data_IF_552047749724
#
_entry.id   IF_552047749724
#
_cell.length_a   1.000
_cell.length_b   1.000
_cell.length_c   1.000
_cell.angle_alpha   90.00
_cell.angle_beta   90.00
_cell.angle_gamma   90.00
#
_symmetry.space_group_name_H-M   'P 1'
#
loop_
_entity.id
_entity.type
_entity.pdbx_description
1 polymer ?
#
# COMPACT_ATOMS: atom_id res chain seq x y z
N UNK A 1 -11.59 29.51 -16.71
CA UNK A 1 -12.03 28.49 -16.94
C UNK A 1 -11.04 27.07 -17.12
N UNK A 2 -10.95 26.44 -15.99
CA UNK A 2 -10.12 25.25 -15.49
C UNK A 2 -10.92 24.28 -15.77
N UNK A 3 -10.18 23.30 -16.83
CA UNK A 3 -9.78 21.64 -17.17
C UNK A 3 -9.99 21.25 -15.85
N UNK A 4 -10.60 20.02 -15.77
CA UNK A 4 -10.59 19.07 -14.82
C UNK A 4 -9.35 18.41 -15.06
N UNK A 5 -8.55 17.47 -13.38
CA UNK A 5 -7.46 17.28 -13.67
C UNK A 5 -7.43 15.49 -14.71
N UNK A 6 -6.25 15.90 -15.82
CA UNK A 6 -5.21 14.32 -16.04
C UNK A 6 -4.79 13.56 -15.06
N UNK A 7 -5.47 13.35 -13.86
CA UNK A 7 -4.96 12.37 -13.40
C UNK A 7 -4.44 10.84 -14.04
N UNK A 8 -2.94 11.11 -14.80
CA UNK A 8 -2.14 10.21 -15.06
C UNK A 8 -2.08 8.84 -14.30
N UNK A 9 -3.38 8.08 -14.06
CA UNK A 9 -3.44 7.16 -13.33
C UNK A 9 -2.86 5.84 -13.94
N UNK A 10 -1.96 4.99 -13.68
CA UNK A 10 -1.22 4.05 -14.07
C UNK A 10 -2.51 2.79 -13.66
N UNK A 11 -2.12 1.47 -14.45
CA UNK A 11 -3.26 0.22 -14.28
C UNK A 11 -2.51 -0.36 -14.07
N UNK A 12 -2.73 -0.80 -12.88
CA UNK A 12 -1.97 -1.83 -12.07
C UNK A 12 -0.91 -2.86 -12.79
N UNK A 13 -2.51 -3.72 -13.18
CA UNK A 13 -1.92 -4.58 -14.44
C UNK A 13 -1.25 -4.73 -15.19
N UNK A 14 -1.11 -3.63 -15.93
CA UNK A 14 -0.60 -3.52 -17.48
C UNK A 14 0.48 -2.50 -17.27
N UNK A 15 0.28 -1.60 -16.33
CA UNK A 15 1.15 -0.25 -15.79
C UNK A 15 0.88 0.75 -17.45
N UNK A 16 0.05 0.61 -17.86
CA UNK A 16 -0.06 1.38 -19.14
C UNK A 16 -0.91 2.57 -18.20
N UNK A 17 -0.78 3.87 -18.49
CA UNK A 17 -1.67 4.98 -18.51
C UNK A 17 -2.65 5.35 -19.38
N UNK A 18 -2.15 4.77 -20.58
CA UNK A 18 -3.22 4.79 -21.90
C UNK A 18 -4.33 4.10 -21.83
N UNK A 19 -5.67 4.18 -21.92
CA UNK A 19 -6.84 3.18 -22.09
C UNK A 19 -6.77 2.59 -23.33
N UNK A 20 -6.12 2.45 -24.02
CA UNK A 20 -5.82 1.30 -25.13
C UNK A 20 -4.92 0.36 -25.26
N UNK A 21 -5.53 -1.05 -25.02
CA UNK A 21 -5.05 -2.20 -25.64
C UNK A 21 -5.94 -2.43 -26.88
N UNK A 22 -5.20 -1.72 -28.50
CA UNK A 22 -6.10 -2.01 -29.64
C UNK A 22 -6.68 -3.60 -29.48
N UNK A 23 -7.77 -3.87 -29.35
CA UNK A 23 -8.74 -4.57 -29.56
C UNK A 23 -9.25 -4.85 -30.34
N UNK A 24 -9.52 -4.69 -31.90
CA UNK A 24 -10.53 -3.98 -32.51
C UNK A 24 -11.99 -4.29 -32.76
N UNK A 25 -12.38 -4.91 -31.74
CA UNK A 25 -13.48 -5.76 -31.20
C UNK A 25 -14.59 -5.08 -30.08
N UNK A 26 -13.86 -4.79 -29.21
CA UNK A 26 -14.71 -3.89 -27.99
C UNK A 26 -14.46 -2.41 -28.01
N UNK A 27 -14.74 -1.33 -28.42
CA UNK A 27 -14.37 -0.31 -27.99
C UNK A 27 -14.98 0.36 -26.88
N UNK A 28 -15.72 0.16 -25.93
CA UNK A 28 -16.25 0.90 -25.24
C UNK A 28 -15.61 0.33 -23.52
N UNK A 29 -15.42 -1.12 -23.21
CA UNK A 29 -14.78 -1.41 -22.01
C UNK A 29 -13.79 -1.35 -21.35
N UNK A 30 -12.42 -0.95 -22.42
CA UNK A 30 -11.30 -0.64 -21.97
C UNK A 30 -11.03 0.83 -21.40
N UNK A 31 -11.91 1.40 -21.37
CA UNK A 31 -11.75 3.18 -21.05
C UNK A 31 -12.34 3.38 -19.32
N UNK A 32 -13.05 2.02 -18.85
CA UNK A 32 -13.22 1.95 -17.26
C UNK A 32 -12.11 1.48 -16.51
N UNK A 33 -12.07 2.33 -15.59
CA UNK A 33 -10.90 2.52 -14.88
C UNK A 33 -11.40 2.25 -13.22
N UNK A 34 -11.68 0.81 -12.15
CA UNK A 34 -11.82 0.90 -11.13
C UNK A 34 -11.38 0.90 -10.20
N UNK A 35 -11.07 1.38 -9.24
CA UNK A 35 -10.14 1.58 -8.27
C UNK A 35 -10.53 0.83 -6.88
N UNK A 36 -9.89 0.21 -6.36
CA UNK A 36 -9.69 -0.86 -5.03
C UNK A 36 -10.18 -0.33 -3.85
N UNK A 37 -11.54 -0.61 -3.14
CA UNK A 37 -11.13 -0.08 -2.22
C UNK A 37 -10.69 0.59 -1.15
N UNK A 38 -9.79 -0.65 -0.59
CA UNK A 38 -8.59 -0.85 0.56
C UNK A 38 -7.22 0.09 0.12
N UNK A 39 -7.15 -0.37 -1.19
CA UNK A 39 -5.72 0.05 -1.98
C UNK A 39 -5.84 1.49 -2.71
N UNK A 40 -6.90 1.73 -3.06
CA UNK A 40 -6.67 2.71 -4.16
C UNK A 40 -6.01 2.26 -5.76
N UNK A 41 -5.69 1.27 -5.38
CA UNK A 41 -4.70 0.82 -6.76
C UNK A 41 -5.94 0.78 -8.42
N UNK A 42 -5.53 1.46 -9.16
CA UNK A 42 -6.50 1.86 -10.36
C UNK A 42 -5.90 0.05 -11.35
N UNK A 43 -6.88 0.13 -12.02
CA UNK A 43 -6.79 -0.95 -12.97
C UNK A 43 -8.20 -0.67 -14.25
N UNK A 44 -7.83 -1.23 -15.27
CA UNK A 44 -8.96 -1.19 -16.29
C UNK A 44 -9.73 -2.54 -16.40
N UNK A 45 -10.94 -2.32 -16.05
CA UNK A 45 -12.06 -3.58 -16.21
C UNK A 45 -11.45 -4.64 -17.08
N UNK A 46 -11.00 -3.96 -18.15
CA UNK A 46 -10.36 -5.36 -18.82
C UNK A 46 -9.82 -6.03 -18.33
N UNK A 47 -8.75 -5.44 -17.49
CA UNK A 47 -7.35 -5.86 -17.25
C UNK A 47 -7.51 -7.38 -15.58
N UNK A 48 -8.88 -6.96 -15.38
CA UNK A 48 -9.19 -7.65 -14.19
C UNK A 48 -10.26 -8.84 -14.52
N UNK A 49 -10.95 -8.90 -15.82
CA UNK A 49 -11.74 -9.44 -16.08
C UNK A 49 -13.37 -8.87 -15.95
N UNK A 50 -14.56 -10.20 -16.72
CA UNK A 50 -15.27 -9.21 -17.39
C UNK A 50 -16.46 -8.79 -16.28
N UNK A 51 -16.56 -8.69 -14.93
CA UNK A 51 -17.17 -7.98 -14.01
C UNK A 51 -16.64 -8.42 -12.95
N UNK A 52 -16.13 -7.10 -12.41
CA UNK A 52 -15.47 -6.54 -10.92
C UNK A 52 -16.90 -6.62 -10.00
N UNK A 53 -16.61 -7.68 -9.31
CA UNK A 53 -17.25 -7.26 -7.42
C UNK A 53 -17.62 -6.22 -7.07
N UNK A 54 -19.30 -5.32 -7.29
CA UNK A 54 -18.95 -4.60 -6.14
C UNK A 54 -19.12 -4.64 -4.44
N UNK A 55 -18.47 -3.94 -3.90
CA UNK A 55 -17.40 -2.62 -4.30
C UNK A 55 -15.80 -3.95 -4.57
N UNK A 56 -15.52 -3.40 -5.75
CA UNK A 56 -14.43 -3.53 -6.44
C UNK A 56 -13.20 -3.66 -5.42
N UNK A 57 -12.82 -5.10 -4.93
CA UNK A 57 -11.31 -5.00 -4.19
C UNK A 57 -10.36 -5.97 -5.30
N UNK A 58 -9.40 -5.46 -5.64
CA UNK A 58 -7.86 -5.83 -6.08
C UNK A 58 -7.57 -7.07 -6.18
N UNK A 59 -6.76 -8.04 -6.77
CA UNK A 59 -6.40 -9.32 -6.60
C UNK A 59 -5.24 -9.65 -4.89
N UNK A 60 -4.49 -8.14 -4.99
CA UNK A 60 -3.64 -8.08 -3.16
C UNK A 60 -5.06 -8.28 -2.44
N UNK A 61 -6.04 -7.66 -1.78
CA UNK A 61 -7.36 -7.64 -1.24
C UNK A 61 -7.94 -8.82 -1.17
N UNK A 62 -7.99 -9.68 -2.12
CA UNK A 62 -8.71 -10.92 -2.12
C UNK A 62 -8.25 -12.18 -2.14
N UNK A 63 -6.49 -12.09 -2.66
CA UNK A 63 -5.55 -13.27 -1.94
C UNK A 63 -4.56 -12.71 -1.82
N UNK A 64 -3.86 -12.29 -0.26
CA UNK A 64 -3.06 -11.48 0.59
C UNK A 64 -1.74 -12.85 0.05
N UNK A 65 -2.14 -13.64 -0.26
CA UNK A 65 -0.60 -14.88 -0.49
C UNK A 65 -0.25 -14.98 -2.24
N UNK A 66 -1.42 -14.29 -3.01
CA UNK A 66 -0.85 -14.24 -4.36
C UNK A 66 0.59 -13.82 -4.66
N UNK A 67 1.09 -14.67 -5.53
CA UNK A 67 2.75 -14.23 -6.03
C UNK A 67 2.64 -13.03 -6.92
N UNK A 68 3.37 -11.77 -5.97
CA UNK A 68 3.20 -10.69 -7.39
C UNK A 68 3.81 -11.09 -8.74
N UNK A 69 4.51 -11.91 -8.84
CA UNK A 69 5.97 -12.75 -9.63
C UNK A 69 5.30 -13.33 -10.62
N UNK A 70 4.03 -13.64 -10.77
CA UNK A 70 3.54 -14.73 -12.21
C UNK A 70 3.56 -13.36 -13.39
N UNK A 71 4.45 -14.53 -14.45
CA UNK A 71 4.49 -13.80 -15.56
C UNK A 71 3.70 -14.74 -15.98
N UNK A 72 2.51 -14.94 -17.28
CA UNK A 72 2.16 -15.40 -17.82
C UNK A 72 3.21 -16.34 -19.26
N UNK A 73 3.02 -17.20 -19.42
CA UNK A 73 3.52 -17.51 -20.41
C UNK A 73 2.90 -17.64 -21.61
N UNK A 74 3.00 -17.44 -22.95
CA UNK A 74 2.20 -17.45 -24.06
C UNK A 74 0.94 -18.59 -24.40
N UNK A 75 1.60 -19.96 -23.24
CA UNK A 75 0.66 -21.27 -23.49
C UNK A 75 0.04 -21.37 -22.12
N UNK A 76 -0.14 -20.29 -21.68
CA UNK A 76 -1.43 -19.87 -20.00
C UNK A 76 -0.74 -21.06 -18.82
N UNK A 77 0.87 -21.09 -18.79
CA UNK A 77 1.99 -21.88 -17.85
C UNK A 77 2.09 -20.22 -17.15
N UNK A 78 2.04 -20.40 -15.85
CA UNK A 78 2.64 -19.51 -14.58
C UNK A 78 3.98 -19.63 -14.38
N UNK A 79 5.27 -18.83 -14.98
CA UNK A 79 5.99 -19.00 -14.80
C UNK A 79 6.33 -17.36 -14.31
N UNK A 80 7.47 -18.08 -12.98
CA UNK A 80 8.48 -17.02 -12.09
C UNK A 80 9.65 -16.58 -12.52
N UNK A 81 9.41 -15.39 -12.63
CA UNK A 81 10.50 -14.90 -13.24
C UNK A 81 11.45 -14.44 -11.76
N UNK A 82 12.86 -15.99 -11.80
CA UNK A 82 13.75 -16.20 -10.73
C UNK A 82 14.63 -14.85 -10.92
N UNK A 83 15.06 -14.08 -11.07
CA UNK A 83 15.96 -12.87 -11.20
C UNK A 83 14.85 -11.66 -10.62
N UNK A 84 13.74 -11.09 -11.50
CA UNK A 84 12.49 -10.58 -10.49
C UNK A 84 12.36 -10.81 -9.40
N UNK A 85 11.96 -12.15 -8.90
CA UNK A 85 12.02 -12.60 -7.33
C UNK A 85 13.39 -12.23 -6.34
N UNK A 86 13.99 -12.45 -7.02
CA UNK A 86 15.54 -12.13 -5.92
C UNK A 86 15.85 -11.04 -5.75
N UNK A 87 15.61 -9.94 -6.81
CA UNK A 87 15.19 -8.80 -6.39
C UNK A 87 14.20 -8.22 -5.43
N UNK A 88 13.42 -8.30 -5.68
CA UNK A 88 12.37 -8.50 -5.11
C UNK A 88 12.13 -8.56 -3.44
N UNK A 89 12.90 -10.30 -3.09
CA UNK A 89 13.58 -10.19 -1.75
C UNK A 89 14.40 -9.52 -1.47
N UNK A 90 15.63 -9.68 -1.73
CA UNK A 90 16.45 -8.22 -1.48
C UNK A 90 15.97 -7.06 -0.87
N UNK A 91 14.88 -6.37 -1.34
CA UNK A 91 14.28 -5.52 -1.91
C UNK A 91 13.17 -5.50 -0.25
N UNK A 92 12.52 -6.70 -0.05
CA UNK A 92 11.63 -7.02 1.06
C UNK A 92 12.36 -7.36 2.09
N UNK A 93 14.04 -7.76 2.17
CA UNK A 93 14.93 -7.85 3.61
C UNK A 93 15.07 -6.34 4.10
N UNK A 94 15.60 -5.61 2.68
CA UNK A 94 16.00 -4.28 3.36
C UNK A 94 14.57 -2.91 4.05
N UNK A 95 13.93 -3.69 3.75
CA UNK A 95 11.98 -2.88 4.30
C UNK A 95 11.62 -3.43 5.56
N UNK A 96 12.06 -4.42 5.88
CA UNK A 96 11.99 -5.83 7.14
C UNK A 96 13.11 -5.21 8.50
N UNK A 97 14.32 -4.82 7.35
CA UNK A 97 15.08 -4.81 8.63
C UNK A 97 15.19 -3.05 8.90
N UNK A 98 14.80 -2.16 8.01
CA UNK A 98 14.21 -0.80 8.05
C UNK A 98 13.06 -0.38 9.30
N UNK A 99 12.25 -0.99 9.19
CA UNK A 99 11.03 -0.69 9.89
C UNK A 99 11.33 -1.64 11.23
N UNK A 100 11.99 -2.57 11.48
CA UNK A 100 12.13 -3.29 12.97
C UNK A 100 12.99 -1.99 13.26
N UNK A 101 13.99 -1.52 12.74
CA UNK A 101 14.65 -0.47 13.62
C UNK A 101 13.74 0.77 13.81
N UNK A 102 13.19 1.20 13.00
CA UNK A 102 11.91 2.19 13.23
C UNK A 102 11.02 2.05 14.52
N UNK A 103 10.65 0.61 14.37
CA UNK A 103 10.08 0.37 15.61
C UNK A 103 10.26 0.15 16.86
N UNK A 104 11.83 0.01 17.02
CA UNK A 104 12.66 -0.01 18.36
C UNK A 104 13.43 1.50 18.74
N UNK A 105 13.48 1.90 17.60
CA UNK A 105 13.54 3.92 17.75
C UNK A 105 12.36 4.27 18.71
N UNK A 106 11.29 4.12 17.64
CA UNK A 106 9.83 4.11 18.42
C UNK A 106 9.27 3.88 20.18
N UNK A 107 9.68 2.61 20.39
CA UNK A 107 9.47 1.79 21.28
C UNK A 107 10.64 2.70 22.71
N UNK A 108 11.59 2.76 22.12
CA UNK A 108 12.38 3.78 22.85
C UNK A 108 11.93 4.88 23.26
N UNK A 109 11.93 5.66 22.09
CA UNK A 109 11.39 7.36 22.43
C UNK A 109 9.71 7.20 23.65
N UNK A 110 9.13 6.08 23.17
CA UNK A 110 7.62 6.09 24.02
C UNK A 110 7.89 5.51 25.36
N UNK A 111 9.19 4.79 25.90
CA UNK A 111 10.28 4.91 27.18
C UNK A 111 9.88 6.09 27.65
N UNK A 112 10.96 7.01 27.40
CA UNK A 112 11.14 7.73 27.49
C UNK A 112 10.41 8.94 27.45
N UNK A 113 9.58 9.34 27.16
CA UNK A 113 8.49 10.32 27.49
C UNK A 113 7.76 9.46 28.31
N UNK A 114 7.37 8.40 28.31
CA UNK A 114 6.56 8.17 29.60
C UNK A 114 7.40 8.49 30.92
N UNK A 115 8.44 7.84 31.24
CA UNK A 115 9.35 8.36 32.56
C UNK A 115 9.60 9.76 32.55
N UNK A 116 9.42 10.49 31.88
CA UNK A 116 9.11 12.29 31.35
C UNK A 116 8.12 12.72 32.04
N UNK A 117 6.90 12.12 31.89
CA UNK A 117 5.83 12.52 32.08
C UNK A 117 5.08 12.34 33.55
N UNK A 118 5.72 11.00 33.75
CA UNK A 118 5.96 10.31 35.34
C UNK A 118 6.51 11.50 36.98
N UNK A 119 7.83 11.51 35.69
CA UNK A 119 9.09 12.43 36.76
C UNK A 119 7.99 14.41 36.68
N UNK A 120 7.72 14.54 35.51
CA UNK A 120 6.84 15.77 35.48
C UNK A 120 5.36 15.64 36.91
N UNK A 121 4.87 14.70 36.52
CA UNK A 121 3.70 14.38 37.48
C UNK A 121 4.04 14.53 39.24
N UNK A 122 5.21 13.42 39.49
CA UNK A 122 6.22 13.85 40.78
C UNK A 122 6.40 15.12 41.12
N UNK A 123 6.84 15.72 40.60
CA UNK A 123 7.10 17.20 40.45
C UNK A 123 5.84 18.28 40.82
N UNK A 124 5.13 18.31 40.36
CA UNK A 124 4.00 18.77 40.39
C UNK A 124 3.09 18.05 41.62
N UNK A 125 2.74 17.03 42.23
CA UNK A 125 2.41 16.99 43.31
C UNK A 125 2.78 17.44 43.97
N UNK A 126 4.71 17.07 44.29
CA UNK A 126 5.14 18.13 45.54
C UNK A 126 5.06 19.08 45.74
N UNK A 127 5.20 20.46 44.52
CA UNK A 127 4.67 21.66 44.58
C UNK A 127 3.73 21.87 45.09
N UNK A 128 2.35 21.48 44.79
CA UNK A 128 1.37 21.31 45.69
C UNK A 128 1.15 21.27 47.35
N UNK A 129 1.67 19.88 47.50
CA UNK A 129 1.72 20.02 48.83
C UNK A 129 2.55 20.95 49.98
N UNK A 130 3.39 21.47 48.90
CA UNK A 130 4.73 22.66 49.45
C UNK A 130 3.65 24.21 49.68
N UNK A 131 2.66 24.11 48.71
CA UNK A 131 1.89 25.25 49.11
C UNK A 131 0.84 24.96 50.25
N UNK A 132 -0.26 23.96 50.28
CA UNK A 132 -0.74 23.30 51.32
C UNK A 132 -0.74 23.64 52.93
N UNK A 133 1.23 23.57 53.22
CA UNK A 133 1.44 23.57 54.60
C UNK A 133 2.02 25.38 54.52
N UNK A 134 1.19 26.34 54.13
CA UNK A 134 1.77 28.04 54.11
C UNK A 134 0.44 28.49 54.66
#
# INVERSE_FOLDING_TARGET
MSTPGNTDIACHMCGDNSSVHENPDNLITSKIVVSCLRYYSSSHVSCIGSHPNAPYLCVMCLNQNSPLLVLGDSNGGKVVDKKASSIFLAACKISANSIKKAAIAAKVEMEVKAKEATDARKLAIKSVEQVEHL
#
